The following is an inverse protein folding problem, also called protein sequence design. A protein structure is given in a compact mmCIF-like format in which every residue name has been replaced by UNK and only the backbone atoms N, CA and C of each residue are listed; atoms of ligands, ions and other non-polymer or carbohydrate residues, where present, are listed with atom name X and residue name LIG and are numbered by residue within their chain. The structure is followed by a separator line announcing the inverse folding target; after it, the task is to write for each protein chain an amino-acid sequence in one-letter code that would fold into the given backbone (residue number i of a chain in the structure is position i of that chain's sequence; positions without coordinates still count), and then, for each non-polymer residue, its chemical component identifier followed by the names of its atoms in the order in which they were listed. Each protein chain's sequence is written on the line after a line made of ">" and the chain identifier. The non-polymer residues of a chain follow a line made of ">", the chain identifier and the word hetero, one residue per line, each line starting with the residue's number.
data_IF_615559802353
#
_entry.id   IF_615559802353
#
_cell.length_a   1.000
_cell.length_b   1.000
_cell.length_c   1.000
_cell.angle_alpha   90.00
_cell.angle_beta   90.00
_cell.angle_gamma   90.00
#
_symmetry.space_group_name_H-M   'P 1'
#
loop_
_entity.id
_entity.type
_entity.pdbx_description
1 polymer ?
#
# COMPACT_ATOMS: atom_id res chain seq x y z
N UNK A 1 17.33 -10.98 -1.62
CA UNK A 1 18.18 -10.52 -0.54
C UNK A 1 18.03 -8.95 -1.05
N UNK A 2 18.42 -8.96 -2.10
CA UNK A 2 18.33 -7.88 -2.76
C UNK A 2 17.11 -6.57 -2.32
N UNK A 3 15.96 -7.34 -2.23
CA UNK A 3 14.85 -7.00 -1.90
C UNK A 3 14.75 -6.41 -0.74
N UNK A 4 15.36 -7.46 0.12
CA UNK A 4 15.39 -6.68 1.64
C UNK A 4 16.44 -5.65 1.93
N UNK A 5 17.39 -5.44 0.91
CA UNK A 5 18.26 -4.11 1.14
C UNK A 5 17.33 -3.16 0.29
N UNK A 6 16.20 -3.24 -0.30
CA UNK A 6 15.48 -2.04 -0.74
C UNK A 6 14.74 -1.53 0.26
N UNK A 7 14.02 -2.21 1.11
CA UNK A 7 13.43 -2.02 2.28
C UNK A 7 14.18 -1.48 3.64
N UNK A 8 15.26 -1.81 3.62
CA UNK A 8 16.00 -1.27 4.54
C UNK A 8 16.28 -0.11 4.13
N UNK A 9 16.53 0.40 3.15
CA UNK A 9 16.66 1.76 2.24
C UNK A 9 15.55 2.79 2.28
N UNK A 10 14.59 2.61 2.84
CA UNK A 10 13.64 3.46 2.79
C UNK A 10 13.71 4.81 3.51
N UNK A 11 13.46 6.09 2.59
CA UNK A 11 13.81 6.95 3.17
C UNK A 11 13.15 7.33 4.73
N UNK A 12 13.83 7.77 5.65
CA UNK A 12 13.30 7.96 6.80
C UNK A 12 13.19 9.57 6.69
N UNK A 13 11.86 9.98 6.92
CA UNK A 13 11.68 11.07 7.61
C UNK A 13 12.34 11.75 8.57
N UNK A 14 11.84 10.95 9.70
CA UNK A 14 11.88 11.27 11.17
C UNK A 14 11.65 9.89 11.47
N UNK A 15 12.74 9.74 13.04
CA UNK A 15 12.69 8.53 13.95
C UNK A 15 11.23 7.53 13.54
N UNK A 16 9.88 8.22 13.37
CA UNK A 16 8.55 7.34 13.52
C UNK A 16 7.92 7.16 12.24
N UNK A 17 8.84 7.80 11.23
CA UNK A 17 8.56 7.59 9.72
C UNK A 17 9.07 7.29 8.64
N UNK A 18 8.90 6.62 8.39
CA UNK A 18 9.24 6.37 6.74
C UNK A 18 9.05 6.01 5.53
N UNK A 19 9.23 6.64 4.48
CA UNK A 19 8.47 6.95 3.09
C UNK A 19 9.19 5.92 2.47
N UNK A 20 8.14 4.92 1.53
CA UNK A 20 8.82 3.86 0.39
C UNK A 20 7.74 4.25 -0.76
N UNK A 21 8.31 4.47 -2.00
CA UNK A 21 7.69 5.07 -2.97
C UNK A 21 8.48 3.43 -4.01
N UNK A 22 7.47 2.86 -4.35
CA UNK A 22 6.82 1.57 -5.17
C UNK A 22 8.16 0.99 -5.54
N UNK A 23 8.55 0.38 -4.08
CA UNK A 23 9.77 -0.49 -3.48
C UNK A 23 9.87 -1.96 -4.54
N UNK A 24 8.37 -2.48 -4.60
CA UNK A 24 8.38 -3.61 -5.18
C UNK A 24 7.97 -3.45 -6.74
N UNK A 25 8.06 -2.62 -7.19
CA UNK A 25 7.03 -2.26 -8.66
C UNK A 25 8.16 -2.86 -9.18
N UNK A 26 9.09 -3.27 -9.70
CA UNK A 26 9.75 -4.32 -10.51
C UNK A 26 9.54 -5.92 -10.66
N UNK A 27 9.55 -6.29 -9.19
CA UNK A 27 9.08 -7.29 -8.89
C UNK A 27 7.96 -8.36 -9.23
N UNK A 28 7.87 -9.87 -9.31
CA UNK A 28 7.34 -10.55 -9.90
C UNK A 28 6.33 -10.62 -8.58
N UNK A 29 5.05 -11.33 -8.83
CA UNK A 29 3.96 -11.35 -8.16
C UNK A 29 4.63 -12.44 -6.37
N UNK A 30 4.98 -13.12 -7.34
CA UNK A 30 5.50 -13.84 -6.12
C UNK A 30 6.27 -13.92 -4.84
N UNK A 31 7.33 -12.98 -5.70
CA UNK A 31 8.08 -12.08 -4.32
C UNK A 31 7.53 -10.78 -3.93
N UNK A 32 6.25 -10.50 -5.03
CA UNK A 32 6.38 -9.28 -4.07
C UNK A 32 5.52 -9.54 -2.95
N UNK A 33 4.45 -10.66 -2.98
CA UNK A 33 3.83 -10.83 -2.12
C UNK A 33 4.35 -11.46 -0.97
N UNK A 34 5.70 -12.09 -0.92
CA UNK A 34 6.57 -12.54 0.36
C UNK A 34 6.93 -11.51 0.93
N UNK A 35 7.37 -10.19 -0.21
CA UNK A 35 7.97 -8.88 0.45
C UNK A 35 6.94 -8.17 1.54
N UNK A 36 5.73 -8.32 0.75
CA UNK A 36 4.44 -7.34 1.42
C UNK A 36 4.15 -7.81 2.81
N UNK A 37 4.23 -9.40 2.80
CA UNK A 37 3.98 -9.77 3.76
C UNK A 37 5.16 -9.46 5.06
N UNK A 38 6.02 -9.48 4.96
CA UNK A 38 7.96 -8.57 5.46
C UNK A 38 7.53 -7.73 5.92
N UNK A 39 6.94 -7.18 5.18
CA UNK A 39 6.76 -5.71 5.34
C UNK A 39 5.63 -5.22 6.80
N UNK A 40 4.92 -5.99 6.30
CA UNK A 40 3.39 -5.87 7.47
C UNK A 40 4.10 -6.23 8.81
N UNK A 41 4.97 -7.31 8.94
CA UNK A 41 5.56 -7.75 9.75
C UNK A 41 6.26 -6.72 10.70
N UNK A 42 7.19 -6.40 10.06
CA UNK A 42 8.50 -4.97 10.60
C UNK A 42 7.22 -4.17 11.28
N UNK A 43 6.33 -3.74 10.13
CA UNK A 43 5.55 -2.60 10.81
C UNK A 43 4.93 -3.13 11.95
N UNK A 44 4.73 -4.31 12.29
CA UNK A 44 3.72 -4.45 13.41
C UNK A 44 5.11 -4.47 14.91
N UNK A 45 6.33 -4.80 14.60
CA UNK A 45 7.09 -4.65 15.63
C UNK A 45 7.45 -3.37 16.20
N UNK A 46 7.81 -2.70 14.88
CA UNK A 46 8.40 -1.07 15.12
C UNK A 46 7.49 -0.36 15.52
N UNK A 47 6.39 -0.38 15.01
CA UNK A 47 5.10 0.24 15.58
C UNK A 47 5.73 2.39 14.40
N UNK A 48 6.39 2.25 13.40
CA UNK A 48 6.52 3.12 12.88
C UNK A 48 5.15 3.70 12.18
N UNK A 49 5.04 5.05 11.74
CA UNK A 49 3.78 5.05 10.91
C UNK A 49 4.96 5.13 9.11
N UNK A 50 4.01 4.30 8.19
CA UNK A 50 4.85 4.29 7.30
C UNK A 50 4.01 4.50 6.14
N UNK A 51 4.74 5.41 5.05
CA UNK A 51 4.20 5.77 3.54
C UNK A 51 4.00 5.30 2.44
N UNK A 52 3.23 3.97 2.17
CA UNK A 52 3.80 3.06 0.66
C UNK A 52 2.84 3.87 -0.18
N UNK A 53 3.93 4.14 -1.55
CA UNK A 53 3.34 4.57 -2.45
C UNK A 53 3.46 3.70 -3.59
N UNK A 54 2.61 3.01 -3.64
CA UNK A 54 1.93 2.37 -5.50
C UNK A 54 1.12 2.47 -5.83
N UNK A 55 1.13 1.45 -7.29
CA UNK A 55 -0.06 1.84 -8.16
C UNK A 55 -0.63 0.52 -8.39
N UNK A 56 -0.45 -0.34 -7.24
CA UNK A 56 -0.98 -1.66 -7.14
C UNK A 56 -2.07 -1.76 -6.23
N UNK A 57 -3.76 -1.39 -6.70
CA UNK A 57 -4.59 -1.90 -5.57
C UNK A 57 -4.25 -3.07 -4.68
N UNK A 58 -4.21 -4.44 -4.79
CA UNK A 58 -4.18 -5.04 -4.21
C UNK A 58 -3.05 -4.83 -2.98
N UNK A 59 -1.66 -4.52 -3.34
CA UNK A 59 -0.72 -3.92 -2.35
C UNK A 59 -1.31 -3.07 -1.12
N UNK A 60 -1.97 -1.65 -2.17
CA UNK A 60 -2.70 -0.67 -1.41
C UNK A 60 -3.11 -1.25 -0.54
N UNK A 61 -3.80 -2.18 -0.58
CA UNK A 61 -5.36 -2.49 0.41
C UNK A 61 -5.10 -3.40 1.62
N UNK A 62 -3.80 -4.33 0.87
CA UNK A 62 -3.31 -5.66 1.88
C UNK A 62 -2.52 -4.80 3.14
N UNK A 63 -1.65 -3.52 2.40
CA UNK A 63 -0.77 -3.25 2.88
C UNK A 63 -1.35 -1.98 4.35
N UNK A 64 -2.21 -1.02 4.03
CA UNK A 64 -3.09 -0.22 4.57
C UNK A 64 -3.56 -0.10 5.77
N UNK A 65 -3.62 0.50 6.66
CA UNK A 65 -4.44 1.12 7.61
C UNK A 65 -5.63 2.29 7.09
N UNK A 66 -4.88 3.12 6.12
CA UNK A 66 -5.49 3.95 5.38
C UNK A 66 -5.21 4.30 4.51
N UNK A 67 -5.74 4.15 2.95
CA UNK A 67 -5.36 4.54 1.49
C UNK A 67 -6.03 5.61 1.42
N UNK A 68 -4.86 6.15 1.05
CA UNK A 68 -5.25 7.89 -0.41
C UNK A 68 -5.09 7.87 -1.33
N UNK A 69 -6.31 7.89 -2.12
CA UNK A 69 -6.53 7.65 -3.72
C UNK A 69 -6.14 9.48 -3.53
N UNK A 70 -4.87 9.46 -5.25
CA UNK A 70 -4.80 10.68 -5.49
C UNK A 70 -5.02 10.99 -7.20
N UNK A 71 -5.29 11.96 -7.42
CA UNK A 71 -5.99 12.06 -8.91
C UNK A 71 -4.00 11.65 -9.59
N UNK A 72 -4.42 11.77 -11.41
CA UNK A 72 -2.94 11.44 -11.65
C UNK A 72 -2.59 12.94 -12.03
N UNK A 73 -2.96 14.01 -12.47
CA UNK A 73 -2.76 15.62 -12.64
C UNK A 73 -4.11 16.74 -11.68
N UNK A 74 -3.78 17.64 -11.13
CA UNK A 74 -2.55 18.09 -10.48
C UNK A 74 -1.95 17.33 -9.18
N UNK A 75 -2.15 16.02 -8.55
CA UNK A 75 -1.99 15.75 -7.59
C UNK A 75 -2.84 15.51 -6.41
N UNK A 76 -4.05 15.74 -6.72
CA UNK A 76 -5.25 16.24 -5.28
C UNK A 76 -5.64 14.59 -4.98
N UNK A 77 -6.13 14.96 -3.59
CA UNK A 77 -7.04 13.67 -3.08
C UNK A 77 -8.01 13.50 -3.45
N UNK A 78 -8.42 12.48 -3.77
CA UNK A 78 -9.94 12.53 -4.34
C UNK A 78 -10.76 11.34 -3.32
N UNK A 79 -10.02 10.37 -2.56
CA UNK A 79 -10.94 10.09 -1.91
C UNK A 79 -9.96 9.37 -0.88
N UNK A 80 -9.99 9.19 0.64
CA UNK A 80 -9.31 8.41 1.82
C UNK A 80 -10.16 7.28 2.45
N UNK A 81 -9.48 6.06 2.44
CA UNK A 81 -10.16 5.00 2.30
C UNK A 81 -9.84 4.15 3.80
N UNK A 82 -10.25 3.89 4.91
CA UNK A 82 -9.93 3.11 6.11
C UNK A 82 -10.39 1.91 5.80
N UNK A 83 -9.02 0.81 6.46
CA UNK A 83 -9.38 -0.37 6.40
C UNK A 83 -9.43 -0.97 7.96
N UNK A 84 -9.95 -1.55 8.05
CA UNK A 84 -10.39 -2.26 9.29
C UNK A 84 -9.48 -4.11 9.52
N UNK A 85 -8.57 -4.24 8.80
CA UNK A 85 -7.95 -5.59 8.73
C UNK A 85 -7.35 -5.70 9.93
N UNK A 86 -7.28 -6.91 10.41
CA UNK A 86 -6.26 -7.03 11.66
C UNK A 86 -5.01 -6.93 11.45
N UNK A 87 -4.18 -6.53 12.26
CA UNK A 87 -2.74 -5.87 12.34
C UNK A 87 -2.16 -7.22 11.50
N UNK A 88 -2.09 -8.09 12.01
CA UNK A 88 -1.51 -9.61 11.97
C UNK A 88 -1.80 -10.50 10.60
N UNK A 89 -2.52 -9.28 9.80
CA UNK A 89 -3.21 -9.90 8.56
C UNK A 89 -2.42 -10.80 7.24
N UNK A 90 -2.77 -11.36 6.99
CA UNK A 90 -1.94 -12.10 6.04
C UNK A 90 -2.82 -12.41 4.67
N UNK A 91 -2.45 -13.25 4.17
CA UNK A 91 -2.63 -13.34 1.95
C UNK A 91 -4.15 -13.73 2.10
N UNK A 92 -4.31 -14.39 2.76
CA UNK A 92 -5.67 -15.08 2.98
C UNK A 92 -7.17 -13.86 2.97
N UNK A 93 -6.89 -12.29 3.64
CA UNK A 93 -7.52 -11.47 3.33
C UNK A 93 -7.58 -11.23 1.60
N UNK A 94 -7.39 -11.31 1.10
CA UNK A 94 -7.83 -10.95 -0.61
C UNK A 94 -8.61 -12.01 -0.81
N UNK A 95 -9.35 -12.80 -0.56
CA UNK A 95 -10.14 -13.58 -0.57
C UNK A 95 -11.60 -13.31 -0.12
N UNK A 96 -11.23 -12.17 0.87
CA UNK A 96 -12.31 -11.98 1.66
C UNK A 96 -13.39 -10.99 0.89
N UNK A 97 -14.35 -10.81 1.37
CA UNK A 97 -15.63 -9.75 0.81
C UNK A 97 -14.94 -8.20 1.26
N UNK A 98 -14.70 -8.21 2.10
CA UNK A 98 -14.13 -6.99 2.57
C UNK A 98 -13.10 -6.33 1.62
N UNK A 99 -12.01 -7.64 1.44
CA UNK A 99 -10.95 -7.20 0.65
C UNK A 99 -11.50 -6.60 -0.70
N UNK A 100 -12.45 -7.21 -1.71
CA UNK A 100 -13.08 -6.84 -2.27
C UNK A 100 -14.46 -5.74 -2.80
N UNK A 101 -14.32 -4.93 -1.51
CA UNK A 101 -15.21 -3.90 -1.73
C UNK A 101 -14.42 -2.68 -1.09
N UNK A 102 -13.13 -3.00 -0.46
CA UNK A 102 -12.51 -1.84 -0.47
C UNK A 102 -11.26 -1.50 -1.57
N UNK A 103 -11.63 -2.59 -2.29
CA UNK A 103 -10.32 -3.10 -3.55
C UNK A 103 -11.35 -1.81 -5.07
N UNK A 104 -12.41 -2.34 -5.00
CA UNK A 104 -14.07 -1.58 -5.42
C UNK A 104 -13.65 0.02 -5.55
N UNK A 105 -13.60 0.60 -3.77
CA UNK A 105 -13.85 1.53 -4.11
C UNK A 105 -12.22 2.47 -4.24
N UNK A 106 -11.31 1.69 -4.14
CA UNK A 106 -10.33 2.06 -4.09
C UNK A 106 -10.19 2.72 -6.29
N UNK A 107 -11.01 1.68 -7.07
CA UNK A 107 -10.70 1.41 -8.25
C UNK A 107 -11.30 2.60 -8.83
N UNK A 108 -12.28 2.85 -7.93
CA UNK A 108 -13.12 3.68 -8.47
C UNK A 108 -12.92 5.41 -8.56
N UNK A 109 -12.62 5.49 -7.03
CA UNK A 109 -11.59 6.46 -6.43
C UNK A 109 -10.60 7.41 -8.17
N UNK A 110 -9.79 5.92 -8.67
CA UNK A 110 -8.43 6.20 -9.46
C UNK A 110 -9.19 6.24 -10.77
N UNK A 111 -10.68 5.70 -11.18
CA UNK A 111 -11.03 6.22 -12.40
C UNK A 111 -11.49 7.72 -12.40
N UNK A 112 -12.24 8.02 -11.27
CA UNK A 112 -12.53 9.72 -10.73
C UNK A 112 -11.36 10.43 -11.36
N UNK A 113 -10.24 10.39 -10.30
CA UNK A 113 -9.48 11.00 -10.65
C UNK A 113 -8.52 11.25 -12.21
N UNK A 114 -8.73 10.06 -12.94
CA UNK A 114 -7.58 10.08 -14.29
C UNK A 114 -9.11 10.48 -15.15
N UNK A 115 -10.18 10.19 -15.34
CA UNK A 115 -11.14 11.07 -15.97
C UNK A 115 -11.60 12.57 -16.00
N UNK A 116 -11.22 13.02 -14.06
CA UNK A 116 -11.06 14.18 -14.59
C UNK A 116 -9.47 14.88 -14.98
N UNK A 117 -8.45 14.49 -15.23
CA UNK A 117 -7.15 14.70 -15.56
C UNK A 117 -7.11 14.52 -16.78
N UNK A 118 -7.93 13.93 -17.96
CA UNK A 118 -7.72 14.13 -19.34
C UNK A 118 -8.54 15.05 -20.05
#
# INVERSE_FOLDING_TARGET
>A
MQQRVSIARALSFSPDMLLMDEPFGALDEITRDRLNEELLRLWEQTQKTVVFVTHSIPEAVFLSTKIVVMSARPGKIINVIETNFPKDRNLDIRETKEFLEISQLVREGLKEGHSDGS
#
